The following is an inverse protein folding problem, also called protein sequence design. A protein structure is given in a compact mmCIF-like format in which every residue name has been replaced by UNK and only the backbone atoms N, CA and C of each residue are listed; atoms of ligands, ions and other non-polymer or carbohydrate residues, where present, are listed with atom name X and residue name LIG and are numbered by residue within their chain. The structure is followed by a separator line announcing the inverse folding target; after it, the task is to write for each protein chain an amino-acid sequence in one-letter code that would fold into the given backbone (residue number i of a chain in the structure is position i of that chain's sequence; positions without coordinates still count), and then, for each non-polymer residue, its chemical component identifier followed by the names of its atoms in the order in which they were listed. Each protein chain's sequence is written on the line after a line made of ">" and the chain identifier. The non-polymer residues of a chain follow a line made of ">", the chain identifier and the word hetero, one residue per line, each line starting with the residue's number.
data_IF_077281052577
#
_entry.id   IF_077281052577
#
_cell.length_a   1.000
_cell.length_b   1.000
_cell.length_c   1.000
_cell.angle_alpha   90.00
_cell.angle_beta   90.00
_cell.angle_gamma   90.00
#
_symmetry.space_group_name_H-M   'P 1'
#
loop_
_entity.id
_entity.type
_entity.pdbx_description
1 polymer ?
#
# COMPACT_ATOMS: atom_id res chain seq x y z
N UNK A 1 -1.34 48.29 48.84
CA UNK A 1 0.31 49.26 48.08
C UNK A 1 1.06 47.35 47.96
N UNK A 2 0.40 46.94 46.92
CA UNK A 2 0.72 46.94 45.38
C UNK A 2 2.48 46.61 44.91
N UNK A 3 1.95 45.18 44.41
CA UNK A 3 3.49 44.98 43.09
C UNK A 3 2.78 44.49 42.50
N UNK A 4 2.27 45.19 40.80
CA UNK A 4 2.24 44.64 39.88
C UNK A 4 3.69 44.83 38.64
N UNK A 5 3.58 44.02 37.54
CA UNK A 5 4.16 44.08 35.73
C UNK A 5 6.00 43.84 36.81
N UNK A 6 6.74 43.19 35.41
CA UNK A 6 5.88 42.62 34.00
C UNK A 6 7.19 41.48 33.98
N UNK A 7 6.26 39.97 32.87
CA UNK A 7 6.22 40.22 31.47
C UNK A 7 7.39 40.02 30.92
N UNK A 8 8.21 39.33 29.76
CA UNK A 8 8.55 39.02 29.21
C UNK A 8 8.69 37.76 28.23
N UNK A 9 7.80 37.88 27.62
CA UNK A 9 7.72 36.51 26.34
C UNK A 9 8.48 36.48 25.41
N UNK A 10 9.15 35.18 25.14
CA UNK A 10 9.04 34.40 23.62
C UNK A 10 9.59 33.27 23.67
N UNK A 11 9.83 32.58 22.25
CA UNK A 11 8.93 31.40 22.83
C UNK A 11 9.15 30.21 22.25
N UNK A 12 8.57 29.20 22.00
CA UNK A 12 9.07 27.75 20.95
C UNK A 12 9.70 26.92 20.97
N UNK A 13 9.25 26.00 21.20
CA UNK A 13 9.65 24.58 20.89
C UNK A 13 8.40 23.87 20.98
N UNK A 14 7.30 23.56 20.79
CA UNK A 14 5.81 22.22 20.98
C UNK A 14 6.78 21.40 20.83
N UNK A 15 7.16 20.23 21.23
CA UNK A 15 7.02 18.43 21.18
C UNK A 15 6.12 18.16 20.66
N UNK A 16 6.40 17.63 19.47
CA UNK A 16 5.38 16.73 18.89
C UNK A 16 5.30 15.15 19.31
N UNK A 17 4.26 14.61 19.81
CA UNK A 17 3.90 13.18 20.10
C UNK A 17 3.35 12.87 18.59
N UNK A 18 3.84 11.37 18.46
CA UNK A 18 3.86 10.95 17.07
C UNK A 18 2.68 9.78 17.53
N UNK A 19 1.49 10.56 17.61
CA UNK A 19 0.10 8.87 18.15
C UNK A 19 -0.34 9.53 16.84
N UNK A 20 -0.04 8.33 16.45
CA UNK A 20 -1.58 7.64 15.09
C UNK A 20 -1.57 6.08 14.97
N UNK A 21 -1.98 5.42 15.93
CA UNK A 21 -2.15 4.71 16.04
C UNK A 21 -4.23 4.69 16.58
N UNK A 22 -4.90 5.34 15.82
CA UNK A 22 -6.27 5.14 16.05
C UNK A 22 -7.07 4.76 14.99
N UNK A 23 -8.41 4.18 14.98
CA UNK A 23 -9.30 4.02 14.32
C UNK A 23 -10.14 5.48 13.99
N UNK A 24 -10.03 6.09 13.23
CA UNK A 24 -10.07 7.36 12.17
C UNK A 24 -11.83 6.32 11.66
N UNK A 25 -12.91 5.98 12.14
CA UNK A 25 -13.56 6.05 11.13
C UNK A 25 -14.05 7.33 10.69
N UNK A 26 -13.52 7.93 9.34
CA UNK A 26 -13.58 8.87 8.54
C UNK A 26 -14.44 9.09 8.03
N UNK A 27 -15.05 10.08 8.55
CA UNK A 27 -16.25 10.87 8.09
C UNK A 27 -15.69 11.62 7.26
N UNK A 28 -15.64 11.40 5.89
CA UNK A 28 -15.34 11.73 4.75
C UNK A 28 -16.28 13.27 4.39
N UNK A 29 -16.19 14.18 4.93
CA UNK A 29 -17.06 15.88 4.67
C UNK A 29 -17.20 15.66 3.48
N UNK A 30 -18.11 16.50 2.95
CA UNK A 30 -19.06 16.50 1.53
C UNK A 30 -17.50 17.77 0.88
N UNK A 31 -16.69 18.45 2.02
CA UNK A 31 -16.29 19.57 1.74
C UNK A 31 -14.86 19.39 1.03
N UNK A 32 -14.91 18.35 0.42
CA UNK A 32 -13.52 17.69 -0.31
C UNK A 32 -14.00 18.04 -2.20
N UNK A 33 -13.05 18.11 -3.04
CA UNK A 33 -12.70 18.36 -4.11
C UNK A 33 -12.18 17.42 -5.09
N UNK A 34 -12.21 17.06 -5.90
CA UNK A 34 -10.54 16.58 -6.90
C UNK A 34 -10.19 17.47 -7.89
N UNK A 35 -9.03 17.62 -8.27
CA UNK A 35 -8.48 17.78 -9.66
C UNK A 35 -7.44 16.76 -10.08
N UNK A 36 -8.47 16.63 -11.29
CA UNK A 36 -7.71 15.38 -12.13
C UNK A 36 -6.55 15.85 -13.10
N UNK A 37 -5.20 16.17 -13.35
CA UNK A 37 -4.70 16.50 -14.66
C UNK A 37 -3.94 15.67 -15.40
N UNK A 38 -4.49 15.48 -16.68
CA UNK A 38 -4.16 14.71 -17.77
C UNK A 38 -2.79 15.42 -18.45
N UNK A 39 -1.55 14.94 -18.80
CA UNK A 39 -0.58 15.55 -19.94
C UNK A 39 -0.32 14.69 -20.66
N UNK A 40 -0.96 15.14 -21.95
CA UNK A 40 -0.79 14.25 -23.33
C UNK A 40 0.32 15.03 -24.00
N UNK A 41 0.39 14.41 -25.71
CA UNK A 41 1.43 15.02 -27.08
C UNK A 41 0.66 15.66 -27.35
N UNK A 42 -0.66 15.01 -27.92
CA UNK A 42 -1.42 15.72 -29.06
C UNK A 42 -2.06 16.53 -28.89
N UNK A 43 -2.32 17.33 -29.71
CA UNK A 43 -3.46 18.37 -29.27
C UNK A 43 -5.08 17.73 -29.33
N UNK A 44 -5.30 16.86 -30.16
CA UNK A 44 -5.95 15.84 -30.61
C UNK A 44 -6.47 15.07 -29.68
N UNK A 45 -5.69 14.69 -29.42
CA UNK A 45 -6.01 13.67 -28.34
C UNK A 45 -6.80 14.14 -26.86
N UNK A 46 -5.81 15.62 -26.34
CA UNK A 46 -5.81 16.39 -25.59
C UNK A 46 -7.25 16.79 -25.80
N UNK A 47 -8.12 17.37 -26.64
CA UNK A 47 -9.05 17.58 -26.81
C UNK A 47 -10.53 16.62 -26.56
N UNK A 48 -9.87 15.29 -27.35
CA UNK A 48 -11.03 14.06 -27.37
C UNK A 48 -11.05 13.82 -25.36
N UNK A 49 -9.52 13.73 -24.99
CA UNK A 49 -9.85 13.57 -23.80
C UNK A 49 -10.70 14.68 -22.53
N UNK A 50 -10.59 15.89 -22.96
CA UNK A 50 -11.16 16.89 -22.48
C UNK A 50 -12.70 16.75 -23.14
N UNK A 51 -13.16 16.32 -24.06
CA UNK A 51 -14.47 15.93 -24.49
C UNK A 51 -15.05 15.02 -23.37
N UNK A 52 -14.47 14.06 -23.60
CA UNK A 52 -14.81 12.60 -22.17
C UNK A 52 -14.90 13.21 -20.78
N UNK A 53 -14.46 13.80 -20.18
CA UNK A 53 -14.17 14.37 -18.95
C UNK A 53 -15.64 15.17 -19.08
N UNK A 54 -15.48 15.74 -19.67
CA UNK A 54 -17.03 17.38 -19.91
C UNK A 54 -18.72 16.23 -20.23
N UNK A 55 -18.49 15.22 -20.94
CA UNK A 55 -19.18 14.55 -21.52
C UNK A 55 -19.59 13.37 -19.67
N UNK A 56 -18.63 12.93 -19.21
CA UNK A 56 -19.18 11.78 -17.96
C UNK A 56 -19.02 12.77 -16.69
N UNK A 57 -19.77 14.23 -16.52
CA UNK A 57 -20.00 14.95 -15.46
C UNK A 57 -19.12 15.67 -14.74
N UNK A 58 -18.04 16.30 -15.03
CA UNK A 58 -16.91 16.86 -14.64
C UNK A 58 -17.59 17.99 -14.60
N UNK A 59 -16.93 19.22 -13.91
CA UNK A 59 -18.01 20.76 -13.22
C UNK A 59 -17.37 21.60 -14.28
N UNK A 60 -16.02 21.49 -14.23
CA UNK A 60 -14.83 22.01 -15.16
C UNK A 60 -14.09 21.26 -15.84
N UNK A 61 -13.88 21.34 -16.73
CA UNK A 61 -12.56 20.87 -17.91
C UNK A 61 -12.00 21.87 -18.69
N UNK A 62 -10.73 21.87 -18.55
CA UNK A 62 -10.19 22.60 -19.39
C UNK A 62 -8.65 22.32 -20.21
N UNK A 63 -8.50 23.00 -21.59
CA UNK A 63 -7.12 22.33 -21.59
C UNK A 63 -6.02 23.35 -22.36
N UNK A 64 -4.84 23.22 -22.30
CA UNK A 64 -3.87 24.01 -22.52
C UNK A 64 -2.40 23.33 -23.00
N UNK A 65 -1.57 24.01 -22.76
CA UNK A 65 -0.16 24.54 -22.89
C UNK A 65 0.12 23.66 -21.80
N UNK A 66 0.86 22.67 -21.32
CA UNK A 66 1.56 22.11 -20.36
C UNK A 66 2.87 22.93 -19.93
N UNK A 67 2.60 23.76 -18.58
CA UNK A 67 3.19 24.62 -18.15
C UNK A 67 4.23 24.12 -17.53
N UNK A 68 5.86 24.35 -18.23
CA UNK A 68 6.86 24.20 -18.13
C UNK A 68 7.49 24.80 -16.53
N UNK A 69 7.41 23.63 -15.38
CA UNK A 69 7.87 24.05 -14.29
C UNK A 69 9.61 23.87 -13.91
N UNK A 70 9.98 25.49 -14.22
CA UNK A 70 11.71 25.39 -13.27
C UNK A 70 11.36 25.37 -12.00
N UNK A 71 12.05 24.20 -11.28
CA UNK A 71 12.66 24.57 -10.08
C UNK A 71 14.27 24.47 -9.88
N UNK A 72 14.53 25.65 -9.22
CA UNK A 72 16.09 25.86 -8.80
C UNK A 72 16.74 25.02 -7.46
N UNK A 73 17.90 24.16 -8.05
CA UNK A 73 18.64 23.46 -7.07
C UNK A 73 20.04 22.94 -8.20
N UNK A 74 20.98 21.90 -7.45
CA UNK A 74 22.43 21.97 -8.23
C UNK A 74 22.16 21.20 -9.67
N UNK A 75 20.75 20.60 -9.94
CA UNK A 75 20.37 19.78 -11.45
C UNK A 75 19.69 20.65 -11.92
N UNK A 76 19.72 21.04 -13.12
CA UNK A 76 18.91 21.58 -14.76
C UNK A 76 18.53 20.46 -15.16
N UNK A 77 17.38 20.16 -15.27
CA UNK A 77 16.61 19.52 -16.33
C UNK A 77 15.80 19.90 -16.86
N UNK A 78 15.57 20.91 -18.41
CA UNK A 78 14.43 20.94 -19.35
C UNK A 78 13.94 19.78 -19.46
N UNK A 79 12.76 19.89 -19.21
CA UNK A 79 11.38 18.99 -20.28
C UNK A 79 10.93 19.93 -21.11
N UNK A 80 11.57 20.10 -22.12
CA UNK A 80 11.51 20.60 -23.07
C UNK A 80 10.20 20.16 -24.13
N UNK A 81 9.18 19.22 -23.80
CA UNK A 81 8.16 18.02 -24.09
C UNK A 81 6.86 19.40 -24.16
N UNK A 82 7.00 19.55 -25.51
CA UNK A 82 5.87 20.37 -26.23
C UNK A 82 4.90 19.23 -25.61
N UNK A 83 3.39 19.49 -24.63
CA UNK A 83 2.55 18.98 -24.22
C UNK A 83 1.12 19.66 -23.77
N UNK A 84 0.22 19.26 -23.80
CA UNK A 84 -1.19 19.65 -23.94
C UNK A 84 -1.72 18.87 -22.33
N UNK A 85 -2.32 19.97 -21.47
CA UNK A 85 -2.31 19.51 -20.28
C UNK A 85 -3.88 19.61 -20.46
N UNK A 86 -4.48 18.49 -19.97
CA UNK A 86 -6.37 18.36 -19.91
C UNK A 86 -6.47 18.38 -18.20
N UNK A 87 -6.88 19.74 -17.65
CA UNK A 87 -7.33 19.52 -16.71
C UNK A 87 -8.93 19.40 -16.18
N UNK A 88 -9.44 18.76 -15.15
CA UNK A 88 -10.54 17.91 -14.84
C UNK A 88 -10.75 18.31 -13.38
N UNK A 89 -11.96 19.01 -12.98
CA UNK A 89 -12.77 19.38 -12.10
C UNK A 89 -14.28 18.47 -11.05
N UNK A 90 -13.81 17.49 -10.22
CA UNK A 90 -14.98 16.55 -9.56
C UNK A 90 -15.77 17.05 -8.86
N UNK A 91 -16.45 17.68 -8.16
CA UNK A 91 -17.16 17.49 -7.35
C UNK A 91 -18.31 17.01 -6.75
N UNK A 92 -18.52 15.57 -7.99
CA UNK A 92 -19.51 14.52 -7.47
C UNK A 92 -20.91 15.04 -8.62
N UNK A 93 -21.88 14.66 -7.91
CA UNK A 93 -22.16 13.87 -7.05
C UNK A 93 -22.04 13.12 -6.88
N UNK A 94 -21.67 12.03 -5.92
CA UNK A 94 -21.41 10.33 -6.34
C UNK A 94 -22.79 9.62 -5.42
N UNK A 95 -22.84 8.50 -5.92
CA UNK A 95 -24.54 7.77 -5.72
C UNK A 95 -24.81 7.49 -4.52
N UNK A 96 -23.83 7.03 -3.66
CA UNK A 96 -24.14 7.02 -1.97
C UNK A 96 -22.89 8.24 -1.42
N UNK A 97 -23.25 7.56 0.05
CA UNK A 97 -21.84 8.72 0.53
C UNK A 97 -20.28 7.71 1.16
N UNK A 98 -20.32 6.46 0.04
CA UNK A 98 -19.28 5.95 0.33
C UNK A 98 -18.62 6.45 -0.83
N UNK A 99 -17.64 7.69 -0.58
CA UNK A 99 -16.96 8.77 -1.52
C UNK A 99 -15.25 7.52 -1.51
N UNK A 100 -15.26 6.84 -0.45
CA UNK A 100 -14.15 6.36 -0.66
C UNK A 100 -14.14 5.21 -2.46
N UNK A 101 -14.84 4.65 -2.14
CA UNK A 101 -15.81 3.73 -3.61
C UNK A 101 -15.64 4.19 -4.40
N UNK A 102 -16.45 5.75 -4.96
CA UNK A 102 -17.08 5.94 -5.77
C UNK A 102 -15.49 6.58 -6.20
N UNK A 103 -14.45 7.61 -5.45
CA UNK A 103 -13.72 7.49 -6.16
C UNK A 103 -12.30 7.01 -6.37
N UNK A 104 -12.84 5.87 -6.09
CA UNK A 104 -11.71 4.58 -6.15
C UNK A 104 -12.06 4.15 -7.98
N UNK A 105 -12.97 3.97 -7.87
CA UNK A 105 -13.97 4.25 -9.70
C UNK A 105 -13.65 5.22 -10.27
N UNK A 106 -13.98 5.95 -10.06
CA UNK A 106 -13.34 7.27 -10.66
C UNK A 106 -11.62 7.54 -11.07
N UNK A 107 -10.81 6.86 -9.97
CA UNK A 107 -9.43 6.84 -10.45
C UNK A 107 -9.53 5.76 -11.24
N UNK A 108 -10.25 4.63 -11.43
CA UNK A 108 -9.46 3.27 -12.03
C UNK A 108 -9.73 3.96 -13.67
N UNK A 109 -10.99 4.42 -13.90
CA UNK A 109 -11.48 5.11 -15.00
C UNK A 109 -10.29 6.10 -15.56
N UNK A 110 -9.65 6.84 -15.20
CA UNK A 110 -8.85 8.15 -15.51
C UNK A 110 -7.81 6.72 -15.79
N UNK A 111 -7.05 6.22 -14.77
CA UNK A 111 -6.02 5.17 -15.32
C UNK A 111 -6.04 4.80 -16.32
N UNK A 112 -7.06 4.11 -16.55
CA UNK A 112 -7.58 3.11 -18.14
C UNK A 112 -7.27 4.46 -19.39
N UNK A 113 -8.48 5.55 -18.64
CA UNK A 113 -7.99 6.77 -20.30
C UNK A 113 -6.92 7.44 -20.87
N UNK A 114 -5.73 7.09 -19.86
CA UNK A 114 -4.76 7.78 -19.64
C UNK A 114 -3.90 6.82 -20.03
N UNK A 115 -4.36 5.52 -20.24
CA UNK A 115 -2.95 4.17 -20.75
C UNK A 115 -3.49 4.53 -21.99
N UNK A 116 -4.80 4.46 -21.95
CA UNK A 116 -5.54 4.48 -23.42
C UNK A 116 -4.71 5.63 -24.52
N UNK A 117 -4.86 6.49 -24.11
CA UNK A 117 -4.46 8.03 -24.65
C UNK A 117 -2.83 7.68 -24.65
N UNK A 118 -2.19 7.22 -23.83
CA UNK A 118 -0.45 7.73 -23.64
C UNK A 118 -0.44 8.41 -22.65
N UNK A 119 -1.20 9.07 -22.10
CA UNK A 119 -1.48 10.51 -21.35
C UNK A 119 -0.59 9.96 -19.75
N UNK A 120 0.02 11.15 -19.17
CA UNK A 120 0.63 11.01 -17.53
C UNK A 120 -0.69 11.99 -16.75
N UNK A 121 -0.62 10.67 -15.85
CA UNK A 121 -1.97 11.47 -14.79
C UNK A 121 -1.25 12.17 -13.49
N UNK A 122 -1.68 13.01 -13.62
CA UNK A 122 -1.31 13.58 -11.69
C UNK A 122 -2.81 13.87 -11.12
N UNK A 123 -3.25 14.24 -10.06
CA UNK A 123 -4.08 14.95 -9.33
C UNK A 123 -3.87 15.82 -7.66
N UNK A 124 -5.02 16.30 -7.41
CA UNK A 124 -4.90 16.82 -5.99
C UNK A 124 -6.35 16.94 -5.49
N UNK A 125 -6.24 16.56 -4.10
CA UNK A 125 -7.54 16.92 -3.53
C UNK A 125 -7.60 18.28 -2.56
N UNK A 126 -8.73 19.13 -2.64
CA UNK A 126 -8.77 20.29 -2.12
C UNK A 126 -9.49 20.32 -1.42
N UNK A 127 -9.98 21.00 -0.22
CA UNK A 127 -11.20 21.94 0.56
C UNK A 127 -11.99 22.59 -0.40
N UNK A 128 -13.13 22.80 -0.35
CA UNK A 128 -14.27 22.80 -1.43
C UNK A 128 -14.45 24.93 -0.90
N UNK A 129 -14.01 24.80 -0.01
CA UNK A 129 -13.64 26.56 0.16
C UNK A 129 -12.55 27.38 -1.12
N UNK A 130 -11.70 26.09 -1.38
CA UNK A 130 -10.61 27.01 -2.26
C UNK A 130 -11.24 26.63 -3.79
N UNK A 131 -12.74 26.79 -3.56
CA UNK A 131 -13.14 25.99 -5.12
C UNK A 131 -12.54 27.35 -6.26
N UNK A 132 -13.12 28.30 -5.59
CA UNK A 132 -13.31 29.38 -6.53
C UNK A 132 -12.13 30.11 -7.00
N UNK A 133 -10.87 29.74 -6.06
CA UNK A 133 -9.26 30.45 -6.57
C UNK A 133 -8.73 29.20 -7.32
N UNK A 134 -8.99 28.35 -6.98
CA UNK A 134 -8.30 27.02 -7.97
C UNK A 134 -9.16 27.11 -9.38
N UNK A 135 -10.55 27.02 -9.56
CA UNK A 135 -11.14 27.64 -10.88
C UNK A 135 -10.47 28.83 -11.76
N UNK A 136 -10.34 30.07 -10.78
CA UNK A 136 -9.41 30.64 -11.61
C UNK A 136 -8.01 30.72 -12.32
N UNK A 137 -7.29 29.45 -10.98
CA UNK A 137 -6.00 29.12 -11.58
C UNK A 137 -5.89 28.46 -12.57
N UNK A 138 -7.23 27.71 -12.83
CA UNK A 138 -7.49 26.59 -14.10
C UNK A 138 -7.80 27.75 -15.11
N UNK A 139 -8.44 28.50 -15.37
CA UNK A 139 -8.99 29.50 -16.54
C UNK A 139 -7.34 30.29 -16.99
N UNK A 140 -6.34 30.51 -15.83
CA UNK A 140 -4.80 30.79 -16.07
C UNK A 140 -3.99 30.09 -16.53
N UNK A 141 -4.00 28.39 -16.19
CA UNK A 141 -3.30 27.79 -16.60
C UNK A 141 -3.34 27.03 -17.83
N UNK A 142 -4.72 26.89 -18.38
CA UNK A 142 -5.02 25.60 -19.58
C UNK A 142 -5.28 27.00 -20.72
N UNK A 143 -6.28 28.00 -20.38
CA UNK A 143 -6.48 28.66 -21.14
C UNK A 143 -7.65 29.04 -22.06
N UNK A 144 -7.94 27.37 -22.45
CA UNK A 144 -9.39 27.07 -23.06
C UNK A 144 -10.07 26.70 -21.95
N UNK A 145 -11.32 26.91 -21.82
CA UNK A 145 -12.21 25.89 -21.00
C UNK A 145 -13.17 25.64 -22.16
N UNK A 146 -13.14 24.05 -21.89
CA UNK A 146 -14.20 23.24 -22.87
C UNK A 146 -15.46 23.13 -21.84
N UNK A 147 -15.63 23.34 -20.74
CA UNK A 147 -16.69 22.92 -20.00
C UNK A 147 -16.84 23.65 -18.42
N UNK A 148 -17.91 24.57 -18.17
CA UNK A 148 -17.76 25.23 -16.65
C UNK A 148 -19.33 25.71 -16.41
N UNK A 149 -19.85 25.14 -15.55
CA UNK A 149 -20.95 24.83 -14.78
C UNK A 149 -21.18 24.10 -13.72
N UNK A 150 -22.12 24.36 -13.02
CA UNK A 150 -22.51 24.59 -11.41
C UNK A 150 -22.44 22.56 -11.22
N UNK A 151 -22.72 22.08 -10.11
CA UNK A 151 -22.31 21.26 -9.68
C UNK A 151 -23.83 20.44 -9.91
N UNK A 152 -25.03 21.07 -9.88
CA UNK A 152 -26.45 20.82 -10.14
C UNK A 152 -26.95 20.17 -11.95
N UNK A 153 -26.39 21.31 -12.45
CA UNK A 153 -25.96 21.29 -14.01
C UNK A 153 -25.49 20.17 -13.92
N UNK A 154 -24.54 19.36 -13.62
CA UNK A 154 -23.45 18.56 -14.08
C UNK A 154 -23.90 17.11 -13.65
N UNK A 155 -25.05 16.98 -12.31
CA UNK A 155 -25.45 15.71 -11.77
C UNK A 155 -26.02 14.70 -12.50
N UNK A 156 -26.62 14.80 -13.59
CA UNK A 156 -27.07 13.81 -14.44
C UNK A 156 -26.09 13.21 -15.18
N UNK A 157 -25.29 13.85 -15.52
CA UNK A 157 -24.66 13.37 -16.32
C UNK A 157 -23.35 12.69 -15.49
N UNK A 158 -23.13 12.60 -14.05
CA UNK A 158 -22.36 12.80 -13.61
C UNK A 158 -22.62 11.41 -12.84
N UNK A 159 -23.81 11.47 -12.57
CA UNK A 159 -24.59 9.73 -11.83
C UNK A 159 -24.87 9.17 -13.28
N UNK A 160 -24.92 9.32 -14.53
CA UNK A 160 -25.27 8.20 -15.07
C UNK A 160 -23.69 7.43 -15.68
N UNK A 161 -22.63 7.94 -15.15
CA UNK A 161 -21.68 8.22 -15.39
C UNK A 161 -20.64 6.93 -14.54
N UNK A 162 -21.61 6.84 -13.20
CA UNK A 162 -21.63 6.04 -12.40
C UNK A 162 -22.58 4.63 -12.26
N UNK A 163 -23.58 4.85 -12.94
CA UNK A 163 -24.54 3.91 -13.30
C UNK A 163 -24.58 2.77 -13.84
N UNK A 164 -23.51 2.24 -14.42
CA UNK A 164 -22.72 0.85 -14.88
C UNK A 164 -22.06 0.18 -13.73
N UNK A 165 -21.47 0.95 -12.91
CA UNK A 165 -20.91 0.33 -11.71
C UNK A 165 -21.71 0.37 -10.20
N UNK A 166 -21.13 -1.03 -9.55
CA UNK A 166 -22.69 -1.89 -8.48
C UNK A 166 -21.50 -1.08 -7.22
N UNK A 167 -22.59 -0.76 -6.16
CA UNK A 167 -22.09 -0.09 -5.01
C UNK A 167 -21.51 -0.98 -4.50
N UNK A 168 -20.56 -0.72 -3.53
CA UNK A 168 -19.42 -1.31 -2.97
C UNK A 168 -20.44 -2.88 -2.08
N UNK A 169 -19.78 -4.04 -1.97
CA UNK A 169 -20.36 -4.79 -1.73
C UNK A 169 -20.31 -5.22 -0.14
N UNK A 170 -21.27 -5.63 0.79
CA UNK A 170 -20.48 -5.71 2.51
C UNK A 170 -20.00 -6.23 2.62
N UNK A 171 -18.70 -5.91 3.39
CA UNK A 171 -17.25 -6.58 4.03
C UNK A 171 -17.78 -7.73 4.50
N UNK A 172 -17.40 -9.13 4.27
CA UNK A 172 -17.37 -10.17 5.02
C UNK A 172 -17.21 -10.16 6.49
N UNK A 173 -18.08 -9.76 7.54
CA UNK A 173 -17.61 -10.55 9.01
C UNK A 173 -16.43 -11.46 9.41
N UNK A 174 -15.43 -11.00 9.64
CA UNK A 174 -14.38 -11.89 10.82
C UNK A 174 -14.38 -12.34 11.95
N UNK A 175 -15.47 -13.00 12.45
CA UNK A 175 -15.94 -13.37 13.71
C UNK A 175 -14.56 -14.57 14.46
N UNK A 176 -13.91 -14.67 14.03
CA UNK A 176 -12.67 -15.42 14.72
C UNK A 176 -11.32 -13.95 15.08
N UNK A 177 -10.65 -14.65 16.32
CA UNK A 177 -9.44 -14.18 17.06
C UNK A 177 -8.43 -14.38 16.55
N UNK A 178 -7.76 -14.89 15.59
CA UNK A 178 -6.71 -14.77 15.08
C UNK A 178 -5.80 -14.71 15.21
N UNK A 179 -5.92 -13.13 15.10
CA UNK A 179 -4.24 -12.32 15.90
C UNK A 179 -4.43 -11.86 17.12
N UNK A 180 -5.57 -12.06 17.96
CA UNK A 180 -5.48 -11.79 20.07
C UNK A 180 -4.29 -12.55 20.26
N UNK A 181 -3.71 -11.99 20.89
CA UNK A 181 -2.39 -12.32 21.93
C UNK A 181 -2.50 -12.41 23.10
N UNK A 182 -2.62 -13.36 23.99
CA UNK A 182 -2.86 -14.18 25.45
C UNK A 182 -1.89 -13.58 26.42
N UNK A 183 -2.35 -12.71 27.05
CA UNK A 183 -0.82 -12.65 28.54
C UNK A 183 0.15 -13.54 28.51
N UNK A 184 -0.10 -14.32 28.36
CA UNK A 184 1.26 -15.69 28.43
C UNK A 184 1.70 -15.67 27.63
N UNK A 185 1.68 -14.83 26.50
CA UNK A 185 2.46 -14.71 25.26
C UNK A 185 3.01 -13.55 25.10
N UNK A 186 3.22 -13.36 26.52
CA UNK A 186 4.37 -11.80 26.93
C UNK A 186 5.60 -12.43 26.33
N UNK A 187 6.67 -11.26 26.75
CA UNK A 187 8.34 -11.36 25.86
C UNK A 187 8.81 -12.48 26.56
N UNK A 188 9.46 -12.96 25.67
CA UNK A 188 10.35 -13.87 26.03
C UNK A 188 11.85 -13.38 26.16
N UNK A 189 12.36 -12.50 25.36
CA UNK A 189 13.60 -11.54 25.00
C UNK A 189 14.88 -12.81 25.51
N UNK A 190 14.53 -13.82 24.44
CA UNK A 190 15.74 -14.51 23.97
C UNK A 190 16.41 -13.91 22.56
N UNK A 191 17.34 -14.08 22.89
CA UNK A 191 18.26 -12.96 22.02
C UNK A 191 18.97 -13.90 21.46
N UNK A 192 19.00 -14.27 19.53
CA UNK A 192 19.26 -14.75 18.67
C UNK A 192 20.75 -14.30 17.86
N UNK A 193 21.79 -15.40 17.82
CA UNK A 193 22.85 -15.19 17.07
C UNK A 193 23.11 -15.48 15.56
N UNK A 194 23.45 -14.45 14.85
CA UNK A 194 22.97 -14.08 13.93
C UNK A 194 24.93 -14.72 13.24
N UNK A 195 24.46 -15.73 12.33
CA UNK A 195 25.54 -16.22 11.85
C UNK A 195 25.73 -16.00 10.65
N UNK A 196 27.57 -15.64 9.99
CA UNK A 196 27.66 -15.20 8.75
C UNK A 196 27.31 -13.69 8.61
N UNK A 197 26.98 -12.99 9.23
CA UNK A 197 25.79 -11.74 9.37
C UNK A 197 27.19 -11.00 8.85
N UNK A 198 28.15 -10.83 9.90
CA UNK A 198 29.57 -10.03 9.01
C UNK A 198 30.38 -10.53 8.07
N UNK A 199 29.75 -11.67 7.08
CA UNK A 199 30.76 -12.74 6.16
C UNK A 199 30.07 -11.85 4.57
N UNK A 200 28.88 -11.15 4.63
CA UNK A 200 28.43 -10.13 4.17
C UNK A 200 28.89 -8.85 3.61
N UNK A 201 29.44 -8.19 2.66
CA UNK A 201 29.82 -6.46 2.14
C UNK A 201 28.65 -5.97 2.39
N UNK A 202 28.50 -5.40 3.27
CA UNK A 202 26.85 -4.57 3.12
C UNK A 202 27.45 -3.64 2.80
N UNK A 203 28.88 -2.57 2.87
CA UNK A 203 29.68 -1.86 2.35
C UNK A 203 29.14 -1.40 0.66
N UNK A 204 29.11 -2.86 0.50
CA UNK A 204 28.36 -2.59 -1.08
C UNK A 204 27.54 -2.58 -1.52
N UNK A 205 26.38 -2.72 -1.00
CA UNK A 205 25.15 -2.48 -1.03
C UNK A 205 24.67 -1.85 -0.28
N UNK A 206 22.89 -0.74 -0.45
CA UNK A 206 22.16 0.05 -0.77
C UNK A 206 20.91 -0.55 -0.25
N UNK A 207 20.44 0.54 0.37
CA UNK A 207 19.01 0.69 0.89
C UNK A 207 18.74 2.19 1.02
N UNK A 208 17.51 2.55 1.49
CA UNK A 208 16.30 4.01 0.96
C UNK A 208 17.53 4.93 0.89
N UNK A 209 18.41 5.08 1.65
CA UNK A 209 19.14 6.26 1.85
C UNK A 209 21.15 6.29 1.65
N UNK A 210 20.66 5.60 1.23
CA UNK A 210 22.45 5.08 0.50
C UNK A 210 22.89 3.93 0.47
N UNK A 211 24.54 3.69 1.48
CA UNK A 211 24.73 2.50 1.63
C UNK A 211 24.11 1.60 2.97
N UNK A 212 24.34 0.25 2.80
CA UNK A 212 23.80 -0.69 3.79
C UNK A 212 24.57 -0.97 4.90
N UNK A 213 25.43 -0.12 5.37
CA UNK A 213 26.63 -0.74 6.11
C UNK A 213 26.18 -0.44 7.89
N UNK A 214 25.40 -0.18 7.78
CA UNK A 214 24.58 0.30 9.30
C UNK A 214 23.05 -1.33 9.03
N UNK A 215 23.17 -1.76 7.96
CA UNK A 215 22.01 -3.05 8.31
C UNK A 215 22.54 -3.87 9.06
N UNK A 216 23.94 -4.96 9.20
CA UNK A 216 24.39 -5.34 10.47
C UNK A 216 23.78 -5.13 11.50
N UNK A 217 23.98 -3.66 12.12
CA UNK A 217 23.35 -2.91 13.41
C UNK A 217 22.11 -3.24 13.53
N UNK A 218 21.25 -2.77 12.53
CA UNK A 218 19.45 -2.88 12.39
C UNK A 218 18.80 -4.78 12.82
N UNK A 219 19.69 -5.35 12.00
CA UNK A 219 19.70 -6.75 12.58
C UNK A 219 20.01 -7.52 13.75
N UNK A 220 21.06 -7.02 14.14
CA UNK A 220 21.51 -7.38 15.46
C UNK A 220 20.44 -6.69 16.82
N UNK A 221 20.35 -5.71 16.45
CA UNK A 221 18.55 -4.97 17.27
C UNK A 221 17.42 -5.77 17.23
N UNK A 222 17.34 -6.21 16.48
CA UNK A 222 15.91 -6.75 15.76
C UNK A 222 16.24 -8.44 16.68
N UNK A 223 17.25 -8.95 16.81
CA UNK A 223 17.95 -10.02 17.13
C UNK A 223 17.99 -10.36 18.82
N UNK A 224 18.48 -8.94 19.33
CA UNK A 224 18.59 -8.73 20.71
C UNK A 224 17.34 -9.36 21.50
N UNK A 225 15.81 -9.59 20.99
CA UNK A 225 14.41 -9.60 21.62
C UNK A 225 14.34 -8.45 22.95
N UNK A 226 14.26 -7.57 22.29
CA UNK A 226 14.36 -6.74 23.65
C UNK A 226 12.96 -5.47 23.63
N UNK A 227 13.15 -4.62 24.31
CA UNK A 227 12.13 -3.70 24.60
C UNK A 227 12.29 -2.58 23.08
N UNK A 228 13.64 -2.51 22.72
CA UNK A 228 13.69 -1.78 21.34
C UNK A 228 13.20 -1.85 19.96
N UNK A 229 12.50 -3.36 20.11
CA UNK A 229 12.34 -3.77 18.91
C UNK A 229 11.32 -3.21 18.21
N UNK A 230 10.52 -2.81 18.56
CA UNK A 230 9.59 -1.85 17.65
C UNK A 230 9.99 -0.45 17.43
N UNK A 231 10.71 -0.17 17.82
CA UNK A 231 11.73 1.56 17.23
C UNK A 231 12.81 0.94 16.30
N UNK A 232 13.52 -0.21 16.32
CA UNK A 232 14.13 -0.86 15.10
C UNK A 232 13.35 -1.49 14.13
N UNK A 233 11.89 -2.53 13.83
CA UNK A 233 11.55 -1.94 13.20
C UNK A 233 10.97 -0.84 12.51
N UNK A 234 10.39 0.03 13.04
CA UNK A 234 9.96 1.38 12.45
C UNK A 234 11.15 2.38 11.41
N UNK A 235 12.40 2.17 12.80
CA UNK A 235 13.48 3.43 12.14
C UNK A 235 14.47 2.47 11.43
N UNK A 236 14.40 1.15 11.63
CA UNK A 236 15.52 0.40 10.54
C UNK A 236 15.12 -0.92 9.82
N UNK A 237 14.03 -1.68 9.69
CA UNK A 237 13.53 -2.63 8.83
C UNK A 237 12.30 -1.91 7.93
N UNK A 238 11.51 -1.08 8.32
CA UNK A 238 10.13 -0.37 7.17
C UNK A 238 10.89 0.97 6.76
N UNK A 239 11.77 1.59 7.55
CA UNK A 239 12.76 3.22 7.32
C UNK A 239 13.76 3.04 6.37
N UNK A 240 14.58 1.63 6.49
CA UNK A 240 15.45 1.55 5.76
C UNK A 240 15.41 0.56 4.29
N UNK A 241 15.71 -0.97 5.39
CA UNK A 241 15.49 -2.35 4.61
C UNK A 241 14.42 -2.16 3.34
N UNK A 242 13.30 -1.97 3.83
CA UNK A 242 11.91 -1.81 2.83
C UNK A 242 10.86 -1.31 2.92
N UNK A 243 11.69 0.09 2.53
CA UNK A 243 10.92 1.39 2.03
C UNK A 243 10.37 1.93 0.88
N UNK A 244 8.77 1.73 1.75
CA UNK A 244 7.74 2.24 0.28
C UNK A 244 7.39 1.12 -0.20
N UNK A 245 7.72 0.23 0.03
CA UNK A 245 7.59 -1.27 -0.68
C UNK A 245 8.92 -1.05 -2.24
N UNK A 246 9.56 -0.83 -1.67
CA UNK A 246 10.95 -0.97 -2.52
C UNK A 246 11.69 -2.06 -2.18
N UNK A 247 12.43 -2.54 -3.13
CA UNK A 247 13.44 -3.83 -3.13
C UNK A 247 14.71 -3.30 -3.22
N UNK A 248 15.58 -2.91 -2.15
CA UNK A 248 17.52 -2.35 -2.33
C UNK A 248 18.08 -3.49 -2.14
N UNK A 249 19.44 -4.19 -2.81
CA UNK A 249 20.14 -4.69 -3.00
C UNK A 249 20.47 -5.26 -1.28
N UNK A 250 20.56 -4.81 -0.55
CA UNK A 250 20.18 -5.23 0.96
C UNK A 250 19.29 -5.80 1.07
N UNK A 251 18.05 -5.95 0.75
CA UNK A 251 16.61 -6.39 1.14
C UNK A 251 17.22 -8.10 1.10
N UNK A 252 17.23 -8.38 -0.36
CA UNK A 252 17.18 -10.05 -0.24
C UNK A 252 18.24 -10.58 0.77
N UNK A 253 19.24 -9.93 0.98
CA UNK A 253 20.26 -10.60 2.01
C UNK A 253 19.87 -10.22 3.98
N UNK A 254 18.85 -9.54 4.15
CA UNK A 254 18.37 -9.64 5.14
C UNK A 254 17.32 -10.39 5.44
N UNK A 255 16.60 -11.22 4.38
CA UNK A 255 15.45 -12.31 4.23
C UNK A 255 15.94 -13.27 5.46
N UNK A 256 16.93 -14.08 4.76
CA UNK A 256 17.78 -15.27 5.83
C UNK A 256 17.23 -14.54 7.75
N UNK A 257 18.16 -13.72 7.93
CA UNK A 257 17.45 -13.82 9.57
C UNK A 257 16.35 -12.94 9.93
N UNK A 258 15.79 -12.12 9.11
CA UNK A 258 14.61 -11.99 9.48
C UNK A 258 13.58 -13.47 9.59
N UNK A 259 13.66 -14.72 8.32
CA UNK A 259 12.72 -15.62 8.24
C UNK A 259 13.63 -16.76 10.03
N UNK A 260 15.14 -16.47 9.70
CA UNK A 260 15.66 -17.37 11.30
C UNK A 260 15.06 -16.68 12.58
N UNK A 261 14.92 -14.84 12.30
CA UNK A 261 14.41 -14.90 14.09
C UNK A 261 12.69 -15.15 13.74
N UNK A 262 11.80 -15.13 12.94
CA UNK A 262 10.74 -15.45 12.62
C UNK A 262 10.06 -17.11 13.17
N UNK A 263 10.92 -17.81 12.71
CA UNK A 263 11.16 -19.31 12.84
C UNK A 263 11.62 -20.12 14.52
N UNK A 264 12.49 -18.87 15.23
CA UNK A 264 13.07 -19.14 16.24
C UNK A 264 11.83 -19.25 17.73
N UNK A 265 11.63 -20.55 18.18
CA UNK A 265 10.30 -20.79 19.07
C UNK A 265 10.42 -19.90 20.72
N UNK A 266 11.65 -20.49 20.61
CA UNK A 266 11.63 -18.51 22.13
C UNK A 266 11.48 -17.89 21.81
N UNK A 267 11.52 -17.14 20.66
CA UNK A 267 11.18 -15.30 20.48
C UNK A 267 10.46 -14.94 20.73
N UNK A 268 10.35 -13.81 21.30
CA UNK A 268 9.27 -13.42 21.63
C UNK A 268 7.55 -13.03 20.65
N UNK A 269 6.72 -13.36 20.80
CA UNK A 269 5.66 -14.40 19.91
C UNK A 269 5.09 -12.84 19.08
N UNK A 270 4.74 -11.61 19.59
CA UNK A 270 4.45 -10.76 18.72
C UNK A 270 5.69 -10.02 17.86
N UNK A 271 7.00 -9.73 18.35
CA UNK A 271 8.50 -9.72 17.29
C UNK A 271 7.92 -10.64 16.40
N UNK A 272 7.43 -11.81 16.28
CA UNK A 272 7.80 -12.93 15.22
C UNK A 272 6.84 -13.04 14.92
N UNK A 273 5.23 -12.56 15.09
CA UNK A 273 3.85 -12.03 13.89
C UNK A 273 4.48 -10.69 13.20
N UNK A 274 5.39 -9.63 14.02
CA UNK A 274 5.66 -8.68 13.08
C UNK A 274 6.90 -8.84 12.39
N UNK A 275 7.76 -9.68 12.23
CA UNK A 275 8.85 -10.51 11.31
C UNK A 275 7.63 -11.43 10.30
N UNK A 276 7.08 -12.09 10.60
CA UNK A 276 6.60 -12.53 9.54
C UNK A 276 5.41 -11.67 8.58
N UNK A 277 4.95 -10.84 9.21
CA UNK A 277 4.13 -10.02 8.51
C UNK A 277 5.15 -9.06 7.32
N UNK A 278 6.20 -8.79 7.91
CA UNK A 278 7.47 -7.97 6.91
C UNK A 278 7.91 -9.34 5.84
N UNK A 279 8.10 -10.11 6.21
CA UNK A 279 8.50 -11.11 5.37
C UNK A 279 7.23 -11.49 4.04
N UNK A 280 5.88 -11.25 4.10
CA UNK A 280 4.78 -11.64 4.23
C UNK A 280 5.10 -10.43 2.42
N UNK A 281 5.75 -9.31 3.63
CA UNK A 281 5.93 -7.66 2.76
C UNK A 281 6.23 -7.95 1.55
N UNK A 282 7.25 -8.17 2.18
CA UNK A 282 8.83 -8.49 1.09
C UNK A 282 8.18 -9.56 -0.13
N UNK A 283 7.38 -11.10 0.22
CA UNK A 283 7.21 -11.80 -0.92
C UNK A 283 6.13 -11.28 -1.72
N UNK A 284 5.61 -9.85 -1.73
CA UNK A 284 4.67 -9.29 -2.09
C UNK A 284 5.45 -8.16 -2.99
N UNK A 285 6.19 -8.02 -3.30
CA UNK A 285 7.11 -6.58 -3.65
C UNK A 285 7.00 -7.10 -5.38
N UNK A 286 7.01 -5.88 -5.97
CA UNK A 286 7.69 -6.14 -7.21
C UNK A 286 8.15 -4.69 -8.05
N UNK A 287 9.37 -4.55 -8.31
CA UNK A 287 9.09 -3.74 -9.64
C UNK A 287 10.24 -4.17 -10.61
N UNK A 288 10.04 -3.76 -12.11
CA UNK A 288 11.14 -4.62 -13.23
C UNK A 288 12.86 -4.14 -13.15
N UNK A 289 13.42 -5.10 -13.77
CA UNK A 289 14.75 -5.06 -14.56
C UNK A 289 15.54 -6.40 -14.07
N UNK A 290 15.99 -6.99 -15.26
CA UNK A 290 16.83 -8.08 -15.27
C UNK A 290 17.74 -8.36 -14.09
N UNK A 291 17.49 -9.57 -13.24
CA UNK A 291 18.15 -9.95 -12.41
C UNK A 291 17.84 -8.53 -10.97
N UNK A 292 17.49 -8.09 -11.11
CA UNK A 292 17.04 -6.70 -9.80
C UNK A 292 16.70 -7.47 -8.51
N UNK A 293 16.68 -6.46 -7.70
CA UNK A 293 16.57 -7.03 -6.34
C UNK A 293 15.73 -7.67 -5.67
N UNK A 294 14.44 -7.29 -6.44
CA UNK A 294 13.04 -8.04 -6.00
C UNK A 294 12.81 -9.48 -6.51
N UNK A 295 13.62 -9.69 -7.55
CA UNK A 295 13.63 -11.16 -8.37
C UNK A 295 14.90 -12.00 -7.33
N UNK A 296 15.28 -10.75 -6.57
CA UNK A 296 16.23 -12.45 -5.83
C UNK A 296 15.74 -12.20 -4.16
N UNK A 297 15.16 -11.21 -3.83
CA UNK A 297 13.94 -11.45 -2.59
C UNK A 297 13.07 -12.52 -3.32
N UNK A 298 12.56 -12.50 -3.60
CA UNK A 298 11.49 -14.36 -3.90
C UNK A 298 12.56 -15.28 -4.23
N UNK A 299 13.61 -15.33 -4.65
CA UNK A 299 14.80 -16.56 -4.90
C UNK A 299 14.89 -16.74 -3.17
N UNK A 300 15.33 -15.87 -2.39
CA UNK A 300 15.50 -15.19 -0.95
C UNK A 300 14.10 -16.06 -0.54
N UNK A 301 13.12 -15.84 -0.26
CA UNK A 301 11.90 -16.19 0.03
C UNK A 301 11.96 -18.03 -0.10
N UNK A 302 11.74 -18.14 -1.47
CA UNK A 302 11.68 -19.32 -1.71
C UNK A 302 12.47 -20.10 -1.02
N UNK A 303 14.13 -19.98 -0.75
CA UNK A 303 14.64 -20.81 0.16
C UNK A 303 14.53 -21.06 1.99
N UNK A 304 14.08 -19.37 2.04
CA UNK A 304 14.06 -19.40 3.51
C UNK A 304 12.35 -20.28 4.21
N UNK A 305 11.43 -20.13 3.55
CA UNK A 305 9.74 -20.19 3.80
C UNK A 305 9.68 -21.85 3.88
N UNK A 306 10.81 -22.76 3.44
CA UNK A 306 10.17 -24.49 3.97
C UNK A 306 11.18 -24.52 5.29
N UNK A 307 11.68 -23.59 5.95
CA UNK A 307 12.96 -23.91 6.70
C UNK A 307 11.73 -22.81 7.67
N UNK A 308 10.97 -21.97 7.73
CA UNK A 308 10.48 -21.48 8.80
C UNK A 308 8.88 -22.21 8.76
N UNK A 309 8.10 -22.88 7.79
CA UNK A 309 7.18 -23.95 7.60
C UNK A 309 7.07 -24.98 8.58
N UNK A 310 8.78 -25.74 8.83
CA UNK A 310 9.27 -26.67 9.86
C UNK A 310 8.92 -26.20 11.23
N UNK A 311 8.73 -24.71 12.00
CA UNK A 311 8.07 -24.10 13.44
C UNK A 311 6.79 -24.47 12.94
N UNK A 312 5.87 -25.00 12.30
CA UNK A 312 4.54 -25.05 12.51
C UNK A 312 4.20 -25.94 14.05
N UNK A 313 4.76 -27.00 14.19
CA UNK A 313 4.32 -27.82 15.18
C UNK A 313 4.16 -27.12 16.82
N UNK A 314 5.43 -26.34 17.00
CA UNK A 314 5.81 -25.72 17.78
C UNK A 314 5.31 -24.21 17.68
N UNK A 315 4.79 -24.05 16.69
CA UNK A 315 4.48 -22.51 16.79
C UNK A 315 2.79 -22.39 17.80
N UNK A 316 2.67 -20.98 18.08
CA UNK A 316 1.31 -20.86 18.82
C UNK A 316 0.31 -20.89 18.13
N UNK A 317 -0.91 -20.41 18.12
CA UNK A 317 -2.10 -20.62 17.19
C UNK A 317 -2.28 -19.40 16.66
N UNK A 318 -1.76 -18.30 16.77
CA UNK A 318 -1.95 -17.20 16.61
C UNK A 318 -0.46 -17.21 15.54
N UNK A 319 0.85 -17.45 15.69
CA UNK A 319 1.69 -17.34 14.47
C UNK A 319 1.14 -18.22 13.30
N UNK A 320 0.38 -19.85 13.60
CA UNK A 320 0.14 -20.41 12.37
C UNK A 320 -0.50 -20.26 10.76
N UNK A 321 -1.58 -18.86 11.78
CA UNK A 321 -2.17 -17.95 10.24
C UNK A 321 -1.48 -17.62 9.42
N UNK A 322 -0.07 -17.06 9.71
CA UNK A 322 1.48 -16.37 9.13
C UNK A 322 1.98 -17.78 8.93
N UNK A 323 1.93 -18.48 8.71
CA UNK A 323 2.78 -19.62 8.38
C UNK A 323 1.85 -19.98 7.14
N UNK A 324 0.23 -20.54 7.25
CA UNK A 324 -0.40 -20.60 6.22
C UNK A 324 -0.37 -18.95 4.87
N UNK A 325 -0.43 -18.23 5.38
CA UNK A 325 0.15 -17.52 4.31
C UNK A 325 1.37 -17.19 3.74
N UNK A 326 2.42 -17.85 4.41
CA UNK A 326 3.80 -17.45 4.28
C UNK A 326 3.77 -18.92 3.15
N UNK A 327 3.33 -19.67 3.40
CA UNK A 327 2.93 -20.71 2.32
C UNK A 327 3.14 -21.21 0.92
N UNK A 328 2.24 -19.69 0.68
CA UNK A 328 1.54 -18.95 -0.96
C UNK A 328 2.89 -19.01 -1.51
N UNK A 329 4.12 -18.65 -0.69
CA UNK A 329 5.55 -18.19 -1.48
C UNK A 329 6.65 -19.40 -2.07
N UNK A 330 6.08 -20.90 -1.39
CA UNK A 330 6.67 -21.74 -1.77
C UNK A 330 5.66 -22.98 -1.82
N UNK A 331 4.61 -22.74 -2.57
CA UNK A 331 3.76 -23.85 -3.21
C UNK A 331 4.50 -25.49 -3.13
N UNK A 332 5.62 -25.70 -3.18
CA UNK A 332 6.04 -26.83 -3.70
C UNK A 332 6.25 -27.91 -2.50
N UNK A 333 6.80 -26.71 -1.52
CA UNK A 333 7.24 -27.20 -0.20
C UNK A 333 6.19 -26.96 0.79
N UNK A 334 4.71 -26.59 0.60
CA UNK A 334 4.14 -26.74 1.49
C UNK A 334 3.33 -27.92 1.72
N UNK A 335 3.25 -28.92 0.65
CA UNK A 335 2.36 -29.76 -0.19
C UNK A 335 2.52 -30.68 1.26
N UNK A 336 3.30 -31.14 2.24
CA UNK A 336 3.26 -32.10 3.56
C UNK A 336 2.44 -31.15 4.38
N UNK A 337 2.68 -30.25 4.45
CA UNK A 337 1.51 -29.16 5.29
C UNK A 337 0.42 -28.84 4.95
N UNK A 338 -0.32 -29.04 3.95
CA UNK A 338 -1.69 -28.65 3.20
C UNK A 338 -3.12 -29.67 4.35
N UNK A 339 -2.71 -30.67 4.29
CA UNK A 339 -3.49 -31.59 5.21
C UNK A 339 -3.65 -30.74 6.99
N UNK A 340 -2.50 -30.28 7.74
CA UNK A 340 -2.46 -29.69 9.14
C UNK A 340 -3.33 -27.94 8.36
N UNK A 341 -2.80 -27.40 7.31
CA UNK A 341 -3.30 -26.56 7.05
C UNK A 341 -5.01 -26.36 7.06
N UNK A 342 -5.55 -27.03 6.25
CA UNK A 342 -7.20 -27.52 5.77
C UNK A 342 -7.60 -28.23 6.65
N UNK A 343 -6.78 -28.65 7.51
CA UNK A 343 -7.76 -28.56 9.48
C UNK A 343 -7.69 -27.73 10.28
N UNK A 344 -6.83 -27.11 10.33
CA UNK A 344 -6.68 -25.81 11.00
C UNK A 344 -7.92 -24.38 10.57
N UNK A 345 -7.69 -24.34 9.11
CA UNK A 345 -8.72 -23.54 8.49
C UNK A 345 -10.05 -23.83 8.64
N UNK A 346 -10.48 -25.12 8.80
CA UNK A 346 -11.85 -26.19 8.95
C UNK A 346 -12.26 -25.40 10.39
N UNK A 347 -11.21 -25.70 11.33
CA UNK A 347 -11.13 -25.32 12.91
C UNK A 347 -11.94 -23.37 13.25
N UNK A 348 -11.25 -22.69 12.02
CA UNK A 348 -11.64 -20.92 12.35
C UNK A 348 -13.07 -20.94 11.59
N UNK A 349 -13.84 -20.41 12.63
CA UNK A 349 -15.44 -20.09 12.16
C UNK A 349 -15.39 -18.69 11.62
N UNK A 350 -16.43 -19.07 10.82
CA UNK A 350 -16.73 -18.30 9.28
C UNK A 350 -16.00 -17.72 8.41
N UNK A 351 -15.72 -16.45 7.67
CA UNK A 351 -15.29 -15.78 6.82
C UNK A 351 -13.89 -16.16 6.75
N UNK A 352 -13.06 -16.71 6.34
CA UNK A 352 -11.38 -15.96 6.16
C UNK A 352 -10.65 -16.00 4.81
N UNK A 353 -10.60 -14.83 4.09
CA UNK A 353 -10.21 -15.18 2.76
C UNK A 353 -8.58 -14.54 2.79
N UNK A 354 -7.94 -14.61 4.02
CA UNK A 354 -6.50 -14.47 4.08
C UNK A 354 -6.42 -15.62 3.66
N UNK A 355 -6.47 -16.71 4.60
CA UNK A 355 -6.59 -18.37 4.73
C UNK A 355 -6.89 -18.81 3.74
N UNK A 356 -8.43 -18.57 3.40
CA UNK A 356 -9.09 -19.23 1.85
C UNK A 356 -7.82 -18.83 0.77
N UNK A 357 -7.08 -17.66 0.26
CA UNK A 357 -6.71 -17.29 -0.83
C UNK A 357 -5.12 -18.32 -0.71
N UNK A 358 -4.57 -18.15 0.43
CA UNK A 358 -3.00 -18.88 0.91
C UNK A 358 -3.18 -20.03 0.47
N UNK A 359 -3.98 -21.00 0.71
CA UNK A 359 -4.60 -22.22 0.83
C UNK A 359 -4.28 -22.91 -0.44
N UNK A 360 -5.54 -21.72 -1.57
CA UNK A 360 -5.48 -22.20 -2.72
C UNK A 360 -4.57 -21.62 -3.49
N UNK A 361 -3.42 -20.59 -3.62
CA UNK A 361 -2.35 -20.39 -3.90
C UNK A 361 -1.00 -21.80 -3.91
N UNK A 362 -1.53 -21.71 -2.43
CA UNK A 362 -0.08 -23.02 -2.24
C UNK A 362 -0.43 -24.18 -2.54
N UNK A 363 -1.87 -24.54 -2.94
CA UNK A 363 -2.32 -25.57 -3.89
C UNK A 363 -2.38 -25.44 -5.52
N UNK A 364 -2.32 -24.34 -5.81
CA UNK A 364 -2.23 -24.25 -7.19
C UNK A 364 -3.41 -23.86 -7.89
N UNK A 365 -4.07 -23.98 -7.34
CA UNK A 365 -6.14 -24.04 -7.37
C UNK A 365 -6.20 -22.47 -8.11
N UNK A 366 -6.01 -22.26 -8.90
CA UNK A 366 -6.59 -21.15 -10.34
C UNK A 366 -7.73 -20.39 -9.73
N UNK A 367 -8.57 -21.58 -9.85
CA UNK A 367 -9.63 -21.08 -10.27
C UNK A 367 -10.60 -20.39 -8.79
N UNK A 368 -10.49 -21.18 -7.84
CA UNK A 368 -10.45 -20.30 -6.23
C UNK A 368 -9.83 -19.40 -6.12
N UNK A 369 -8.58 -19.19 -6.61
CA UNK A 369 -7.73 -17.56 -6.68
C UNK A 369 -8.45 -16.85 -7.09
N UNK A 370 -9.14 -16.58 -8.53
CA UNK A 370 -9.58 -16.03 -8.96
C UNK A 370 -10.95 -15.73 -8.76
N UNK A 371 -11.45 -16.68 -7.72
CA UNK A 371 -12.61 -16.40 -7.40
C UNK A 371 -12.71 -15.44 -6.08
N UNK A 372 -11.84 -15.87 -5.18
CA UNK A 372 -11.75 -15.25 -3.71
C UNK A 372 -11.16 -13.67 -4.20
N UNK A 373 -10.20 -13.39 -5.18
CA UNK A 373 -9.53 -12.19 -5.53
C UNK A 373 -10.80 -11.55 -5.85
N UNK A 374 -11.73 -11.82 -6.71
CA UNK A 374 -12.76 -10.84 -7.60
C UNK A 374 -13.49 -11.05 -6.22
N UNK A 375 -13.95 -11.36 -5.89
CA UNK A 375 -15.11 -11.56 -4.02
C UNK A 375 -14.38 -10.02 -3.99
N UNK A 376 -13.51 -10.19 -3.00
CA UNK A 376 -12.61 -9.01 -2.32
C UNK A 376 -12.46 -8.31 -2.95
N UNK A 377 -12.59 -8.05 -4.35
CA UNK A 377 -12.19 -6.47 -5.16
C UNK A 377 -13.59 -6.03 -5.01
N UNK A 378 -14.52 -6.73 -4.75
CA UNK A 378 -16.32 -5.80 -4.84
C UNK A 378 -16.39 -5.06 -3.60
N UNK A 379 -15.78 -5.00 -1.91
CA UNK A 379 -15.67 -5.08 -1.08
C UNK A 379 -14.24 -4.24 -0.63
N UNK A 380 -13.54 -4.17 -1.27
CA UNK A 380 -12.15 -3.68 -0.60
C UNK A 380 -11.89 -2.66 -1.76
N UNK A 381 -11.55 -1.43 -2.20
CA UNK A 381 -11.31 -0.37 -3.29
C UNK A 381 -9.97 -0.61 -3.33
N UNK A 382 -8.81 -0.88 -2.03
CA UNK A 382 -7.37 -1.23 -2.26
C UNK A 382 -7.38 -2.97 -2.94
N UNK A 383 -8.22 -3.67 -3.00
CA UNK A 383 -7.97 -4.88 -3.42
C UNK A 383 -8.25 -4.60 -5.12
N UNK A 384 -9.56 -3.92 -5.28
CA UNK A 384 -9.77 -3.43 -6.53
C UNK A 384 -8.81 -2.49 -7.21
N UNK A 385 -8.67 -1.67 -7.27
CA UNK A 385 -6.89 -0.66 -7.41
C UNK A 385 -5.95 -1.78 -7.59
N UNK A 386 -5.11 -3.06 -6.97
CA UNK A 386 -4.43 -3.90 -7.00
C UNK A 386 -4.66 -4.27 -8.50
N UNK A 387 -5.91 -5.05 -8.21
CA UNK A 387 -6.68 -6.01 -9.50
C UNK A 387 -6.43 -5.21 -10.66
N UNK A 388 -6.36 -3.26 -10.90
CA UNK A 388 -6.61 -2.71 -12.11
C UNK A 388 -5.07 -2.34 -12.42
N UNK A 389 -4.25 -2.40 -11.66
CA UNK A 389 -2.60 -2.75 -11.71
C UNK A 389 -2.38 -3.34 -12.90
N UNK A 390 -1.17 -2.76 -13.96
CA UNK A 390 -0.36 -3.60 -14.84
C UNK A 390 0.62 -4.14 -14.30
N UNK A 391 0.60 -5.38 -13.95
CA UNK A 391 1.13 -6.30 -13.45
C UNK A 391 1.14 -8.02 -13.60
N UNK A 392 2.20 -8.64 -13.61
CA UNK A 392 1.79 -9.94 -13.08
C UNK A 392 0.85 -10.52 -12.55
N UNK A 393 0.06 -11.28 -13.26
CA UNK A 393 -1.31 -12.26 -12.53
C UNK A 393 -0.59 -12.30 -10.85
N UNK A 394 0.15 -13.58 -10.81
CA UNK A 394 0.40 -14.04 -9.68
C UNK A 394 0.97 -12.66 -8.11
N UNK A 395 1.70 -11.95 -9.00
CA UNK A 395 1.94 -11.11 -8.59
C UNK A 395 1.03 -10.24 -7.49
N UNK A 396 -0.03 -9.97 -8.09
CA UNK A 396 -1.28 -9.41 -7.86
C UNK A 396 -2.02 -10.02 -6.53
N UNK A 397 -1.90 -11.38 -7.10
CA UNK A 397 -2.46 -12.49 -5.64
C UNK A 397 -1.59 -12.39 -5.07
N UNK A 398 -0.40 -12.39 -4.48
CA UNK A 398 0.52 -11.38 -3.43
C UNK A 398 -0.06 -10.77 -2.78
N UNK A 399 -0.23 -9.55 -3.44
CA UNK A 399 -0.48 -8.31 -2.97
C UNK A 399 -1.76 -8.02 -2.41
N UNK A 400 -2.57 -9.11 -3.05
CA UNK A 400 -3.92 -9.22 -2.32
C UNK A 400 -4.18 -9.76 -1.02
N UNK A 401 -3.54 -11.23 -1.00
CA UNK A 401 -2.89 -11.88 0.26
C UNK A 401 -2.19 -10.95 1.46
N UNK A 402 -0.77 -10.21 1.32
CA UNK A 402 -0.61 -9.32 1.91
C UNK A 402 -1.79 -8.30 2.23
N UNK A 403 -2.55 -7.95 2.10
CA UNK A 403 -3.67 -6.98 2.16
C UNK A 403 -4.66 -7.70 2.67
N UNK A 404 -5.52 -8.65 2.39
CA UNK A 404 -6.22 -9.51 3.12
C UNK A 404 -5.43 -10.18 4.53
N UNK A 405 -4.26 -10.50 4.48
CA UNK A 405 -3.58 -10.86 5.95
C UNK A 405 -3.49 -10.03 6.84
N UNK A 406 -2.87 -8.82 6.72
CA UNK A 406 -2.78 -7.96 7.27
C UNK A 406 -4.11 -6.94 8.10
N UNK A 407 -5.49 -7.41 7.02
CA UNK A 407 -6.54 -6.63 7.70
C UNK A 407 -6.93 -8.08 8.76
N UNK A 408 -6.84 -9.17 8.17
CA UNK A 408 -7.56 -10.24 9.07
C UNK A 408 -6.48 -10.30 10.46
N UNK A 409 -5.35 -10.56 10.26
CA UNK A 409 -4.20 -11.18 11.06
C UNK A 409 -3.53 -10.32 12.17
N UNK A 410 -3.30 -9.10 11.64
CA UNK A 410 -2.72 -8.41 12.65
C UNK A 410 -3.24 -7.57 13.40
N UNK A 411 -3.49 -7.52 14.75
CA UNK A 411 -3.67 -6.79 16.00
C UNK A 411 -2.88 -6.46 16.86
#
# INVERSE_FOLDING_TARGET
>A
MADRNADHSDPSVPSHPCDSHGSFGRMFHTDYIRLVRLDLLSETDAAEVAGILAERGYTTVSLGPKPVTHQVGTFDMTDDSRGIRVIGLDEGPYPSDDREWWTGIERRFIDTLARGFGATVSGLTAHRSGLSEMRSELVTATGTIVIDRDRDEAATARLAAFAEFPERAPEPRTTHELGDMSAADGPNFAAVELIGLDDIPWDTLEHAYGSAEEVPGILRDLAADDEGFDDTVQEGLYSAIIHQGTCYSATPLAVPYLAELAAAPDFTPAYRLTLLSALVGIGALELPGEHGPAERSAAAMARVVPRVLLSWAASPEHIRPWLIVLAAFAPADAVELLPEFDEFRRAVPGPSPALDLAIALAVGDRDAVDAIVREASTWSGRIADIMAYDAAPLLRHYRVLEVLANRELAR
#
